data_IF_690815573768
#
_entry.id   IF_690815573768
#
_cell.length_a   1.000
_cell.length_b   1.000
_cell.length_c   1.000
_cell.angle_alpha   90.00
_cell.angle_beta   90.00
_cell.angle_gamma   90.00
#
_symmetry.space_group_name_H-M   'P 1'
#
loop_
_entity.id
_entity.type
_entity.pdbx_description
1 polymer ?
#
# COMPACT_ATOMS: atom_id res chain seq x y z
N UNK A 1 17.16 -20.22 34.41
CA UNK A 1 18.01 -20.11 33.06
C UNK A 1 17.33 -18.98 32.17
N UNK A 2 17.86 -18.05 32.25
CA UNK A 2 16.99 -16.45 31.33
C UNK A 2 17.23 -16.25 30.71
N UNK A 3 16.25 -16.39 29.47
CA UNK A 3 16.05 -15.94 28.36
C UNK A 3 15.41 -14.51 28.17
N UNK A 4 16.46 -13.83 27.85
CA UNK A 4 16.01 -12.27 27.22
C UNK A 4 15.68 -12.61 26.01
N UNK A 5 14.51 -12.56 25.65
CA UNK A 5 13.59 -12.05 24.89
C UNK A 5 13.89 -10.30 24.25
N UNK A 6 14.41 -10.30 24.09
CA UNK A 6 14.70 -8.60 23.82
C UNK A 6 13.29 -7.75 22.85
N UNK A 7 12.36 -7.66 23.20
CA UNK A 7 11.31 -6.89 22.63
C UNK A 7 11.64 -5.61 21.16
N UNK A 8 11.36 -6.15 20.32
CA UNK A 8 12.03 -5.16 19.61
C UNK A 8 10.81 -4.24 19.15
N UNK A 9 11.04 -2.92 19.55
CA UNK A 9 10.38 -1.61 19.22
C UNK A 9 9.68 -1.15 18.24
N UNK A 10 8.14 -1.18 18.11
CA UNK A 10 8.08 -1.29 16.23
C UNK A 10 7.06 0.34 16.65
N UNK A 11 7.52 1.26 15.82
CA UNK A 11 7.16 2.54 15.38
C UNK A 11 6.31 2.87 14.66
N UNK A 12 5.47 3.15 14.04
CA UNK A 12 4.48 3.61 12.56
C UNK A 12 5.30 5.32 12.46
N UNK A 13 6.26 4.91 11.32
CA UNK A 13 6.61 6.08 10.60
C UNK A 13 5.74 6.84 9.19
N UNK A 14 4.89 5.91 8.58
CA UNK A 14 4.13 7.03 7.63
C UNK A 14 2.77 5.58 7.43
N UNK A 15 1.53 6.47 7.81
CA UNK A 15 0.62 5.45 7.54
C UNK A 15 -0.10 6.01 6.05
N UNK A 16 0.57 4.90 5.11
CA UNK A 16 0.68 4.81 3.58
C UNK A 16 -0.38 4.15 3.20
N UNK A 17 -1.88 4.33 2.71
CA UNK A 17 -2.39 3.90 2.64
C UNK A 17 -2.07 3.07 1.15
N UNK A 18 -2.39 1.43 0.69
CA UNK A 18 -2.32 0.94 -0.17
C UNK A 18 -3.85 0.40 -0.64
N UNK A 19 -4.14 1.22 -2.15
CA UNK A 19 -5.45 1.86 -2.63
C UNK A 19 -5.20 0.77 -4.02
N UNK A 20 -5.82 0.40 -4.32
CA UNK A 20 -6.48 -0.55 -5.41
C UNK A 20 -6.86 0.89 -7.23
N UNK A 21 -5.87 1.04 -8.13
CA UNK A 21 -5.96 2.31 -9.11
C UNK A 21 -5.55 0.99 -10.33
N UNK A 22 -6.26 1.48 -11.62
CA UNK A 22 -5.94 1.36 -12.76
C UNK A 22 -6.03 2.71 -13.59
N UNK A 23 -5.79 2.63 -15.25
CA UNK A 23 -6.14 3.14 -16.03
C UNK A 23 -7.63 3.58 -15.87
N UNK A 24 -8.34 4.42 -16.15
CA UNK A 24 -9.70 4.89 -16.69
C UNK A 24 -10.06 4.16 -17.57
N UNK A 25 -9.19 3.51 -19.06
CA UNK A 25 -9.49 2.94 -20.20
C UNK A 25 -9.87 1.19 -19.62
N UNK A 26 -9.25 1.00 -18.81
CA UNK A 26 -9.16 -0.14 -18.31
C UNK A 26 -10.87 -0.93 -18.04
N UNK A 27 -11.64 0.19 -17.55
CA UNK A 27 -12.71 0.29 -16.55
C UNK A 27 -14.03 0.88 -17.81
N UNK A 28 -13.75 1.54 -18.88
CA UNK A 28 -14.33 2.20 -20.06
C UNK A 28 -15.59 0.99 -20.16
N UNK A 29 -16.89 1.41 -20.47
CA UNK A 29 -17.57 2.81 -19.85
C UNK A 29 -17.84 3.06 -18.43
N UNK A 30 -17.25 2.12 -17.73
CA UNK A 30 -17.98 1.96 -15.90
C UNK A 30 -16.70 3.15 -15.77
N UNK A 31 -17.07 3.76 -14.56
CA UNK A 31 -15.97 5.08 -13.73
C UNK A 31 -15.79 4.32 -12.65
N UNK A 32 -16.69 3.41 -12.43
CA UNK A 32 -16.38 2.97 -10.86
C UNK A 32 -16.95 1.58 -10.71
N UNK A 33 -16.45 0.37 -10.04
CA UNK A 33 -17.13 -1.06 -9.88
C UNK A 33 -17.55 -0.69 -8.45
N UNK A 34 -18.72 -1.43 -8.39
CA UNK A 34 -19.79 -1.47 -6.80
C UNK A 34 -19.27 -2.97 -5.45
N UNK A 35 -18.95 -3.71 -6.50
CA UNK A 35 -18.41 -4.79 -5.51
C UNK A 35 -16.50 -4.94 -5.54
N UNK A 36 -15.81 -5.28 -4.43
CA UNK A 36 -14.49 -5.87 -4.27
C UNK A 36 -14.00 -6.56 -5.45
N UNK A 37 -14.64 -7.26 -5.42
CA UNK A 37 -14.97 -8.37 -5.81
C UNK A 37 -14.67 -8.32 -7.73
N UNK A 38 -15.51 -7.47 -8.08
CA UNK A 38 -15.61 -7.57 -9.56
C UNK A 38 -13.67 -7.07 -9.86
N UNK A 39 -13.04 -5.93 -9.09
CA UNK A 39 -11.32 -6.20 -9.63
C UNK A 39 -10.77 -7.31 -9.43
N UNK A 40 -11.30 -8.43 -9.33
CA UNK A 40 -10.47 -9.95 -9.46
C UNK A 40 -10.60 -10.25 -10.54
N UNK A 41 -11.84 -9.29 -11.48
CA UNK A 41 -12.38 -10.14 -12.81
C UNK A 41 -11.24 -9.59 -13.92
N UNK A 42 -10.34 -8.66 -13.66
CA UNK A 42 -9.12 -8.15 -14.00
C UNK A 42 -8.01 -8.40 -13.78
N UNK A 43 -6.60 -8.19 -14.87
CA UNK A 43 -5.53 -8.69 -14.38
C UNK A 43 -5.03 -8.14 -13.59
N UNK A 44 -4.36 -8.86 -12.32
CA UNK A 44 -3.91 -8.30 -11.10
C UNK A 44 -1.99 -8.15 -11.64
N UNK A 45 -1.86 -7.00 -11.35
CA UNK A 45 -0.18 -6.03 -11.52
C UNK A 45 0.37 -6.64 -10.11
N UNK A 46 1.35 -7.20 -9.81
CA UNK A 46 1.71 -7.70 -8.76
C UNK A 46 3.08 -7.37 -8.60
N UNK A 47 3.84 -6.45 -7.48
CA UNK A 47 5.49 -6.60 -7.59
C UNK A 47 6.30 -7.55 -6.77
N UNK A 48 7.57 -8.08 -6.24
CA UNK A 48 8.12 -8.72 -6.08
C UNK A 48 7.10 -9.82 -5.08
N UNK A 49 6.80 -8.83 -3.97
CA UNK A 49 6.50 -9.53 -2.57
C UNK A 49 4.83 -10.31 -2.95
N UNK A 50 4.25 -10.04 -4.00
CA UNK A 50 2.81 -10.72 -4.01
C UNK A 50 2.09 -11.06 -3.39
N UNK A 51 1.98 -10.61 -2.05
CA UNK A 51 1.30 -11.07 -1.06
C UNK A 51 0.14 -9.45 -0.74
N UNK A 52 0.72 -8.39 -1.32
CA UNK A 52 -0.33 -7.11 -1.51
C UNK A 52 -1.58 -7.36 -1.25
N UNK A 53 -2.42 -8.16 -2.55
CA UNK A 53 -3.66 -8.36 -2.87
C UNK A 53 -3.62 -9.38 -2.29
N UNK A 54 -3.22 -10.72 -1.48
CA UNK A 54 -3.55 -11.70 -0.74
C UNK A 54 -4.00 -10.72 0.48
N UNK A 55 -3.18 -9.85 1.31
CA UNK A 55 -3.71 -8.73 1.91
C UNK A 55 -4.46 -8.03 2.05
N UNK A 56 -4.80 -7.45 0.78
CA UNK A 56 -5.88 -6.58 0.75
C UNK A 56 -7.09 -7.20 0.86
N UNK A 57 -7.11 -9.15 -0.23
CA UNK A 57 -8.54 -9.60 -0.30
C UNK A 57 -8.69 -10.17 0.96
N UNK A 58 -8.00 -10.26 1.89
CA UNK A 58 -8.25 -10.48 3.18
C UNK A 58 -8.83 -9.44 4.27
N UNK A 59 -8.25 -7.86 4.01
CA UNK A 59 -9.20 -6.97 4.32
C UNK A 59 -10.48 -6.60 4.07
N UNK A 60 -10.84 -6.99 2.92
CA UNK A 60 -11.85 -6.86 2.07
C UNK A 60 -13.26 -7.98 2.39
N UNK A 61 -12.44 -9.27 3.33
CA UNK A 61 -13.23 -10.10 3.21
C UNK A 61 -13.34 -11.19 2.08
N UNK A 62 -12.56 -11.38 1.00
CA UNK A 62 -12.45 -12.04 0.03
C UNK A 62 -11.49 -13.15 -0.14
N UNK A 63 -11.78 -14.45 -0.09
CA UNK A 63 -10.55 -15.65 -0.46
C UNK A 63 -8.96 -14.96 -0.81
N UNK A 64 -8.03 -15.10 -0.23
CA UNK A 64 -6.64 -14.42 -0.95
C UNK A 64 -6.22 -15.64 -1.98
N UNK A 65 -6.69 -16.99 -2.37
CA UNK A 65 -6.54 -17.82 -3.47
C UNK A 65 -7.15 -16.75 -4.81
N UNK A 66 -7.80 -15.96 -4.85
CA UNK A 66 -8.06 -14.83 -5.89
C UNK A 66 -7.13 -14.50 -6.10
N UNK A 67 -6.18 -13.40 -5.16
CA UNK A 67 -4.88 -12.89 -5.36
C UNK A 67 -3.95 -13.45 -5.90
N UNK A 68 -3.92 -14.52 -6.33
CA UNK A 68 -2.67 -15.25 -6.68
C UNK A 68 -2.31 -14.89 -8.39
N UNK A 69 -3.54 -14.59 -9.20
CA UNK A 69 -3.15 -14.39 -10.68
C UNK A 69 -1.91 -12.98 -10.98
N UNK A 70 -1.60 -13.35 -12.55
CA UNK A 70 -1.14 -12.18 -13.28
C UNK A 70 0.20 -11.67 -13.53
N UNK A 71 0.53 -10.83 -13.64
CA UNK A 71 1.59 -10.43 -14.16
C UNK A 71 2.50 -9.65 -13.22
N UNK A 72 3.91 -10.01 -12.78
CA UNK A 72 4.52 -9.92 -11.87
C UNK A 72 5.89 -9.30 -12.13
N UNK A 73 6.07 -8.17 -11.34
CA UNK A 73 6.95 -7.08 -11.97
C UNK A 73 8.22 -7.10 -10.60
N UNK A 74 9.41 -6.29 -11.36
CA UNK A 74 10.74 -6.64 -10.36
C UNK A 74 10.39 -5.45 -9.17
N UNK A 75 9.54 -4.43 -9.22
CA UNK A 75 9.41 -3.55 -8.39
C UNK A 75 7.81 -3.01 -8.22
N UNK A 76 7.45 -1.60 -7.59
CA UNK A 76 6.12 -0.76 -7.99
C UNK A 76 6.36 -0.04 -8.77
N UNK A 77 7.56 0.40 -9.23
CA UNK A 77 7.31 1.24 -10.60
C UNK A 77 6.85 0.62 -11.86
N UNK A 78 6.90 -0.56 -11.81
CA UNK A 78 7.18 -1.65 -12.98
C UNK A 78 5.36 -1.80 -12.48
N UNK A 79 5.03 -1.92 -11.98
CA UNK A 79 3.38 -1.75 -11.79
C UNK A 79 2.72 -0.46 -12.11
N UNK A 80 3.57 0.49 -11.67
CA UNK A 80 3.42 1.44 -11.78
C UNK A 80 2.98 2.00 -13.52
N UNK A 81 4.17 1.99 -13.85
CA UNK A 81 3.84 2.20 -15.66
C UNK A 81 3.20 0.96 -16.29
N UNK A 82 2.79 0.00 -15.76
CA UNK A 82 1.98 -0.94 -16.08
C UNK A 82 0.55 -0.70 -16.08
N UNK A 83 0.26 0.08 -14.67
CA UNK A 83 -1.12 0.49 -14.71
C UNK A 83 -1.35 1.56 -15.43
N UNK A 84 -0.85 2.20 -15.73
CA UNK A 84 -0.80 3.61 -17.07
C UNK A 84 -0.91 2.99 -18.20
N UNK A 85 -0.05 1.77 -18.68
CA UNK A 85 -0.58 1.08 -19.82
C UNK A 85 -1.98 0.73 -19.57
N UNK A 86 -2.76 0.54 -18.59
CA UNK A 86 -4.09 -0.17 -18.73
C UNK A 86 -3.99 -1.44 -18.68
N UNK A 87 -2.76 -2.63 -18.30
CA UNK A 87 -2.41 -3.51 -18.79
C UNK A 87 -3.33 -4.34 -17.33
N UNK A 88 -3.46 -3.69 -16.42
CA UNK A 88 -4.33 -4.16 -15.57
C UNK A 88 -4.73 -3.51 -14.09
N UNK A 89 -5.42 -3.72 -12.73
CA UNK A 89 -5.61 -3.34 -11.56
C UNK A 89 -4.50 -3.84 -10.83
N UNK A 90 -3.63 -2.16 -9.97
CA UNK A 90 -2.57 -2.41 -9.09
C UNK A 90 -2.86 -2.30 -7.90
N UNK A 91 -2.16 -2.66 -7.35
CA UNK A 91 -2.77 -1.65 -5.42
C UNK A 91 -1.11 -0.81 -5.33
N UNK A 92 -1.25 0.04 -5.07
CA UNK A 92 0.13 0.73 -5.25
C UNK A 92 -0.23 2.08 -3.95
N UNK A 93 0.43 2.59 -3.59
CA UNK A 93 0.70 3.19 -2.24
C UNK A 93 0.39 4.86 -2.94
N UNK A 94 -0.91 5.33 -1.76
CA UNK A 94 -1.47 6.66 -1.76
C UNK A 94 -0.55 7.76 -2.18
N UNK A 95 1.14 7.85 -1.36
CA UNK A 95 1.56 8.66 -1.13
C UNK A 95 2.37 8.81 -2.81
N UNK A 96 2.55 7.68 -3.81
CA UNK A 96 3.31 7.71 -4.71
C UNK A 96 2.44 7.64 -6.24
N UNK A 97 1.12 8.02 -5.76
CA UNK A 97 0.56 8.34 -6.71
C UNK A 97 -0.60 9.15 -6.86
N UNK A 98 -0.70 9.86 -5.45
CA UNK A 98 -1.43 10.69 -5.64
C UNK A 98 -1.39 12.16 -6.65
N UNK A 99 -0.34 12.43 -7.64
CA UNK A 99 0.01 13.38 -8.59
C UNK A 99 -0.78 12.46 -9.85
N UNK A 100 -0.70 11.29 -10.28
CA UNK A 100 -1.35 10.49 -11.13
C UNK A 100 -2.95 10.78 -10.93
N UNK A 101 -3.40 10.26 -9.72
CA UNK A 101 -5.31 10.55 -9.28
C UNK A 101 -5.55 11.97 -10.04
N UNK A 102 -4.85 12.71 -8.92
CA UNK A 102 -5.30 14.26 -9.35
C UNK A 102 -5.52 14.47 -11.15
N UNK A 103 -4.64 13.84 -11.77
CA UNK A 103 -4.19 14.11 -13.47
C UNK A 103 -5.22 12.98 -14.25
N UNK A 104 -6.06 12.44 -13.25
CA UNK A 104 -7.00 11.63 -13.76
C UNK A 104 -6.17 10.78 -14.79
N UNK A 105 -4.76 10.50 -14.70
CA UNK A 105 -4.37 9.08 -15.10
C UNK A 105 -4.45 8.19 -14.78
N UNK A 106 -5.12 7.93 -13.34
CA UNK A 106 -5.23 6.53 -12.62
C UNK A 106 -6.48 7.00 -12.19
N UNK A 107 -7.33 6.00 -11.53
CA UNK A 107 -8.12 5.82 -11.20
C UNK A 107 -8.57 4.98 -9.81
N UNK A 108 -8.91 5.30 -9.24
CA UNK A 108 -9.27 4.34 -7.83
C UNK A 108 -10.90 3.45 -8.51
N UNK A 109 -10.93 2.40 -9.10
CA UNK A 109 -12.40 1.91 -9.33
C UNK A 109 -13.21 1.54 -8.59
N UNK A 110 -12.99 1.84 -6.95
CA UNK A 110 -13.87 1.45 -6.03
C UNK A 110 -14.89 2.52 -5.91
N UNK A 111 -16.27 2.56 -5.79
CA UNK A 111 -16.83 3.51 -5.21
C UNK A 111 -16.39 3.82 -3.39
N UNK A 112 -16.29 2.85 -2.52
CA UNK A 112 -15.47 3.17 -1.16
C UNK A 112 -14.05 2.63 -0.95
N UNK A 113 -13.51 3.33 -0.76
CA UNK A 113 -11.49 3.82 -0.39
C UNK A 113 -11.77 2.58 0.52
N UNK A 114 -11.40 1.76 0.50
CA UNK A 114 -10.65 0.13 1.27
C UNK A 114 -8.82 0.73 1.33
N UNK A 115 -8.89 1.33 2.49
CA UNK A 115 -7.62 1.76 3.02
C UNK A 115 -6.95 0.30 3.34
N UNK A 116 -6.20 -0.45 2.86
CA UNK A 116 -5.37 -1.62 3.83
C UNK A 116 -4.41 -0.95 4.72
N UNK A 117 -4.13 -1.60 5.95
CA UNK A 117 -3.38 -0.82 6.79
C UNK A 117 -1.87 -1.36 6.76
N UNK A 118 -1.41 -1.19 5.90
CA UNK A 118 0.02 -1.54 5.27
C UNK A 118 0.78 -0.07 5.79
N UNK A 119 1.30 -0.09 7.10
CA UNK A 119 2.30 1.16 7.32
C UNK A 119 3.70 0.88 7.39
N UNK A 120 4.57 1.57 7.05
CA UNK A 120 5.90 1.77 7.23
C UNK A 120 6.49 1.92 8.79
N UNK A 121 7.31 0.93 9.28
CA UNK A 121 7.13 0.96 10.59
C UNK A 121 9.09 1.20 11.02
N UNK A 122 9.85 1.86 11.40
CA UNK A 122 11.13 2.12 12.32
C UNK A 122 10.61 0.34 13.32
N UNK A 123 11.97 0.00 13.27
CA UNK A 123 12.09 -1.41 14.15
C UNK A 123 13.15 -1.24 14.85
N UNK A 124 13.50 -1.47 15.87
CA UNK A 124 15.17 -1.32 16.59
C UNK A 124 14.93 -2.44 17.82
N UNK A 125 16.22 -2.67 17.92
CA UNK A 125 15.91 -2.81 19.49
C UNK A 125 15.46 -2.20 20.44
N UNK A 126 15.00 -2.75 21.87
CA UNK A 126 14.93 -2.12 22.58
C UNK A 126 16.22 -0.95 23.31
N UNK A 127 17.27 -1.45 23.02
CA UNK A 127 18.44 -1.15 23.87
C UNK A 127 18.64 -0.08 22.78
N UNK A 128 18.25 -0.22 21.63
CA UNK A 128 19.24 0.57 20.75
C UNK A 128 18.64 2.23 20.49
N UNK A 129 18.08 2.84 21.47
CA UNK A 129 17.71 3.96 21.93
C UNK A 129 18.56 4.81 23.64
N UNK A 130 19.32 3.93 23.86
CA UNK A 130 20.64 4.55 24.89
C UNK A 130 21.69 5.15 24.46
N UNK A 131 21.95 4.77 22.65
CA UNK A 131 22.69 5.75 21.78
C UNK A 131 21.99 7.00 21.86
N UNK A 132 22.80 8.66 22.06
CA UNK A 132 21.84 9.64 21.75
C UNK A 132 21.97 9.86 20.29
N UNK A 133 22.77 9.61 19.41
CA UNK A 133 22.66 9.46 17.72
C UNK A 133 21.72 8.42 17.29
N UNK A 134 20.67 7.50 17.73
CA UNK A 134 19.72 6.48 17.34
C UNK A 134 18.56 7.42 17.86
N UNK A 135 18.07 8.00 18.99
CA UNK A 135 17.35 8.85 19.37
C UNK A 135 17.27 10.21 18.46
N UNK A 136 18.53 10.99 18.16
CA UNK A 136 18.37 11.80 17.13
C UNK A 136 17.78 11.59 16.05
N UNK A 137 18.80 10.48 15.61
CA UNK A 137 17.30 9.88 14.15
C UNK A 137 16.47 9.79 14.57
N UNK A 138 16.08 9.10 15.06
CA UNK A 138 14.48 8.54 15.30
C UNK A 138 13.80 9.83 15.19
N UNK A 139 13.86 10.54 15.64
CA UNK A 139 13.41 11.94 15.97
C UNK A 139 13.46 12.66 15.02
N UNK A 140 14.39 12.74 14.07
CA UNK A 140 14.56 13.60 13.02
C UNK A 140 13.50 13.01 12.09
N UNK A 141 13.41 11.58 11.97
CA UNK A 141 12.96 10.73 11.00
C UNK A 141 11.58 10.80 11.27
N UNK A 142 11.14 10.60 12.50
CA UNK A 142 9.53 11.17 12.58
C UNK A 142 9.72 12.74 12.38
N UNK A 143 10.19 13.73 12.31
CA UNK A 143 9.77 15.03 12.16
C UNK A 143 9.94 15.30 10.74
N UNK A 144 10.24 14.29 9.87
CA UNK A 144 9.92 13.89 8.26
C UNK A 144 8.83 14.06 8.24
N UNK A 145 8.00 13.47 8.67
CA UNK A 145 6.51 13.07 8.27
C UNK A 145 6.17 13.52 7.53
N UNK A 146 5.48 13.23 6.34
CA UNK A 146 4.07 14.51 6.09
C UNK A 146 3.66 14.72 6.94
N UNK A 147 2.55 16.13 7.11
CA UNK A 147 1.52 16.40 7.63
C UNK A 147 0.14 15.15 7.44
N UNK A 148 0.26 14.38 8.06
CA UNK A 148 -1.14 13.62 7.77
C UNK A 148 -2.26 14.59 7.86
N UNK A 149 -2.72 14.58 7.04
CA UNK A 149 -4.38 15.21 6.79
C UNK A 149 -5.42 14.71 7.80
N UNK A 150 -5.44 15.62 9.03
CA UNK A 150 -6.80 14.77 9.66
C UNK A 150 -7.80 15.22 9.01
N UNK A 151 -8.38 13.73 8.74
CA UNK A 151 -9.68 13.72 8.41
C UNK A 151 -10.25 13.49 9.81
N UNK A 152 -11.19 14.32 10.09
CA UNK A 152 -11.82 14.80 11.34
C UNK A 152 -13.22 13.80 10.95
N UNK A 153 -13.23 12.72 11.69
CA UNK A 153 -14.61 12.39 11.69
C UNK A 153 -15.94 13.16 11.88
#
# INVERSE_FOLDING_TARGET
MVSAAGRNCRLTACDDDLMPVCSPQLIAPRRTLTDASDLLQYPLLHDEHREDWALWCEAVGLAPHFARRGAVFTDSNGVTEAAFAGMGMALLRRSFIAPALTQGRLVNPLAQPIACPLAYHLVYHETALLAPANRCFRDWLLGQRPAVAEERA
#
